data_IF_889113657249
#
_entry.id   IF_889113657249
#
_cell.length_a   1.000
_cell.length_b   1.000
_cell.length_c   1.000
_cell.angle_alpha   90.00
_cell.angle_beta   90.00
_cell.angle_gamma   90.00
#
_symmetry.space_group_name_H-M   'P 1'
#
loop_
_entity.id
_entity.type
_entity.pdbx_description
1 polymer ?
#
# COMPACT_ATOMS: atom_id res chain seq x y z
N UNK A 1 -17.38 -2.19 42.57
CA UNK A 1 -17.56 -1.91 41.12
C UNK A 1 -16.43 -1.50 40.59
N UNK A 2 -15.31 -2.50 40.03
CA UNK A 2 -14.53 -1.71 39.56
C UNK A 2 -14.90 -1.55 37.88
N UNK A 3 -13.61 -0.35 37.61
CA UNK A 3 -14.03 0.38 36.33
C UNK A 3 -13.69 -0.70 35.29
N UNK A 4 -13.91 -0.91 33.88
CA UNK A 4 -13.64 -1.28 33.12
C UNK A 4 -12.17 -0.52 32.39
N UNK A 5 -11.13 -1.94 32.20
CA UNK A 5 -10.14 -1.21 32.07
C UNK A 5 -10.27 -1.06 30.76
N UNK A 6 -10.02 -0.12 30.56
CA UNK A 6 -10.03 0.77 29.06
C UNK A 6 -8.73 0.05 28.00
N UNK A 7 -9.07 -0.83 27.12
CA UNK A 7 -8.32 -1.64 26.29
C UNK A 7 -6.80 -0.58 25.51
N UNK A 8 -5.64 -0.39 26.19
CA UNK A 8 -4.90 0.68 25.76
C UNK A 8 -4.69 -0.35 24.30
N UNK A 9 -5.11 0.08 23.28
CA UNK A 9 -4.75 -0.38 22.03
C UNK A 9 -3.64 0.62 21.48
N UNK A 10 -2.23 -0.25 21.78
CA UNK A 10 -0.70 0.66 21.49
C UNK A 10 -1.22 1.71 19.88
N UNK A 11 -1.62 2.48 20.25
CA UNK A 11 -1.61 3.50 18.85
C UNK A 11 -0.93 3.00 17.74
N UNK A 12 -0.61 2.51 16.94
CA UNK A 12 0.19 2.49 16.04
C UNK A 12 0.42 3.51 14.55
N UNK A 13 0.58 4.65 15.33
CA UNK A 13 0.61 5.54 14.67
C UNK A 13 1.65 6.09 14.57
N UNK A 14 2.83 5.96 12.74
CA UNK A 14 4.10 6.18 13.26
C UNK A 14 4.04 8.03 12.52
N UNK A 15 5.53 8.96 13.43
CA UNK A 15 5.15 9.65 13.09
C UNK A 15 4.53 10.31 11.59
N UNK A 16 4.92 9.93 10.37
CA UNK A 16 4.47 10.19 9.04
C UNK A 16 2.67 9.89 9.08
N UNK A 17 2.32 9.05 9.96
CA UNK A 17 0.36 8.76 10.25
C UNK A 17 0.29 10.27 10.58
N UNK A 18 0.65 10.46 11.96
CA UNK A 18 0.28 11.98 12.70
C UNK A 18 0.41 13.21 11.56
N UNK A 19 1.45 13.24 10.98
CA UNK A 19 1.83 14.00 9.92
C UNK A 19 0.49 14.59 8.67
N UNK A 20 0.28 13.33 8.34
CA UNK A 20 -0.53 12.87 7.67
C UNK A 20 -2.15 13.58 7.90
N UNK A 21 -2.51 12.94 9.17
CA UNK A 21 -3.58 13.29 9.70
C UNK A 21 -3.66 14.88 9.66
N UNK A 22 -2.76 15.53 10.22
CA UNK A 22 -2.68 16.92 10.45
C UNK A 22 -2.82 17.54 8.88
N UNK A 23 -1.90 16.98 7.96
CA UNK A 23 -2.92 17.59 6.47
C UNK A 23 -3.54 17.46 5.99
N UNK A 24 -4.54 16.51 6.83
CA UNK A 24 -6.05 16.10 5.74
C UNK A 24 -6.59 17.07 6.85
N UNK A 25 -6.68 17.25 8.23
CA UNK A 25 -7.29 18.43 8.90
C UNK A 25 -6.75 19.87 8.27
N UNK A 26 -5.75 19.90 8.19
CA UNK A 26 -5.75 21.25 7.34
C UNK A 26 -6.42 21.65 5.84
N UNK A 27 -6.63 20.57 5.00
CA UNK A 27 -7.44 20.53 3.86
C UNK A 27 -8.55 20.17 4.06
N UNK A 28 -9.51 19.78 4.84
CA UNK A 28 -10.74 20.28 5.44
C UNK A 28 -10.97 21.53 6.13
N UNK A 29 -9.96 21.64 7.50
CA UNK A 29 -10.45 23.51 7.20
C UNK A 29 -10.62 24.31 6.21
N UNK A 30 -9.44 24.36 5.27
CA UNK A 30 -9.27 25.22 4.28
C UNK A 30 -10.97 24.78 3.00
N UNK A 31 -11.37 23.27 2.95
CA UNK A 31 -12.78 23.22 2.69
C UNK A 31 -13.70 24.03 3.03
N UNK A 32 -14.10 24.11 4.67
CA UNK A 32 -14.74 24.49 5.40
C UNK A 32 -14.71 26.19 5.33
N UNK A 33 -13.75 26.37 5.15
CA UNK A 33 -13.70 28.41 4.94
C UNK A 33 -14.19 28.32 3.48
N UNK A 34 -13.70 27.55 2.27
CA UNK A 34 -14.60 27.52 0.85
C UNK A 34 -16.22 27.33 1.17
N UNK A 35 -16.56 26.48 1.67
CA UNK A 35 -18.19 26.65 1.79
C UNK A 35 -18.80 27.80 2.70
N UNK A 36 -18.24 28.22 3.94
CA UNK A 36 -18.72 29.43 4.48
C UNK A 36 -18.63 30.60 3.41
N UNK A 37 -17.87 30.77 2.44
CA UNK A 37 -17.11 31.97 1.94
C UNK A 37 -18.42 31.84 0.52
N UNK A 38 -18.94 30.28 0.41
CA UNK A 38 -19.84 30.43 -0.81
C UNK A 38 -21.08 30.54 -0.36
N UNK A 39 -21.42 30.48 1.11
CA UNK A 39 -22.99 30.54 1.62
C UNK A 39 -23.37 28.99 2.28
N UNK A 40 -22.45 27.98 1.45
CA UNK A 40 -22.67 26.54 1.69
C UNK A 40 -22.67 25.98 3.06
N UNK A 41 -22.27 26.40 3.88
CA UNK A 41 -22.02 26.31 5.86
C UNK A 41 -22.59 27.71 6.74
N UNK A 42 -23.14 27.00 7.21
CA UNK A 42 -23.41 28.52 8.88
C UNK A 42 -21.99 28.46 9.16
N UNK A 43 -21.83 29.58 9.94
CA UNK A 43 -20.94 30.39 10.86
C UNK A 43 -21.15 29.54 11.86
N UNK A 44 -20.43 28.30 11.81
CA UNK A 44 -20.32 27.11 13.64
C UNK A 44 -18.88 27.52 13.88
N UNK A 45 -19.10 28.26 15.22
CA UNK A 45 -17.74 28.65 16.69
C UNK A 45 -16.55 27.01 16.58
N UNK A 46 -17.39 25.89 16.85
CA UNK A 46 -16.88 24.53 16.91
C UNK A 46 -16.25 24.06 16.19
N UNK A 47 -14.20 24.13 15.84
CA UNK A 47 -13.67 23.69 14.80
C UNK A 47 -14.01 22.40 14.46
N UNK A 48 -14.21 21.34 15.41
CA UNK A 48 -13.82 19.62 15.44
C UNK A 48 -15.47 19.66 14.27
N UNK A 49 -16.73 20.61 14.50
CA UNK A 49 -17.93 20.15 13.67
C UNK A 49 -17.72 20.50 12.52
N UNK A 50 -17.07 21.86 12.54
CA UNK A 50 -16.82 22.49 11.06
C UNK A 50 -15.74 21.25 10.18
N UNK A 51 -15.08 21.04 10.39
CA UNK A 51 -14.04 19.77 10.25
C UNK A 51 -15.11 18.44 9.70
N UNK A 52 -15.57 18.13 10.46
CA UNK A 52 -16.96 17.07 10.41
C UNK A 52 -17.85 17.58 9.34
N UNK A 53 -18.61 18.12 8.81
CA UNK A 53 -18.99 18.63 7.99
C UNK A 53 -18.25 18.93 7.00
N UNK A 54 -17.31 19.81 6.34
CA UNK A 54 -16.72 20.06 5.65
C UNK A 54 -16.20 18.13 4.90
N UNK A 55 -16.15 17.40 5.86
CA UNK A 55 -15.73 16.05 5.15
C UNK A 55 -17.09 15.29 5.22
N UNK A 56 -17.85 15.48 5.56
CA UNK A 56 -19.50 14.69 4.65
C UNK A 56 -19.70 15.62 3.61
N UNK A 57 -19.27 16.49 3.08
CA UNK A 57 -19.92 17.29 1.97
C UNK A 57 -18.55 16.49 0.97
N UNK A 58 -17.69 15.82 1.53
CA UNK A 58 -16.53 15.73 0.29
C UNK A 58 -16.39 14.15 0.46
N UNK A 59 -16.64 13.43 1.03
CA UNK A 59 -16.90 12.13 1.18
C UNK A 59 -17.63 11.23 -0.10
N UNK A 60 -18.73 12.02 -0.64
CA UNK A 60 -19.08 11.40 -1.72
C UNK A 60 -18.29 11.29 -3.35
N UNK A 61 -17.26 12.08 -3.41
CA UNK A 61 -16.19 12.60 -4.14
C UNK A 61 -15.18 12.08 -4.19
N UNK A 62 -14.98 11.37 -2.99
CA UNK A 62 -13.61 10.54 -2.86
C UNK A 62 -13.75 8.96 -2.58
N UNK A 63 -12.79 8.52 -2.75
CA UNK A 63 -12.85 6.66 -3.03
C UNK A 63 -13.10 6.39 -1.47
N UNK A 64 -13.50 5.14 -1.26
CA UNK A 64 -13.88 4.58 0.34
C UNK A 64 -12.92 4.70 1.10
N UNK A 65 -11.46 4.09 0.41
CA UNK A 65 -10.58 4.13 1.25
C UNK A 65 -9.44 5.11 1.48
N UNK A 66 -9.80 6.47 1.25
CA UNK A 66 -9.78 7.72 1.25
C UNK A 66 -10.55 8.41 2.46
N UNK A 67 -11.78 8.06 2.32
CA UNK A 67 -12.77 8.72 3.56
C UNK A 67 -12.75 7.59 4.70
N UNK A 68 -12.36 6.40 4.62
CA UNK A 68 -11.70 5.85 5.97
C UNK A 68 -10.85 6.37 6.72
N UNK A 69 -9.51 6.88 5.59
CA UNK A 69 -8.24 7.73 6.36
C UNK A 69 -9.13 9.28 6.90
N UNK A 70 -9.84 9.64 6.39
CA UNK A 70 -10.35 10.98 6.72
C UNK A 70 -10.68 11.23 7.85
N UNK A 71 -11.62 10.20 8.02
CA UNK A 71 -12.58 9.30 9.06
C UNK A 71 -11.46 8.61 10.20
N UNK A 72 -10.35 8.43 10.32
CA UNK A 72 -9.34 8.72 10.92
C UNK A 72 -8.57 9.58 11.55
N UNK A 73 -8.19 10.49 10.65
CA UNK A 73 -7.94 11.58 10.65
C UNK A 73 -8.68 12.93 11.66
N UNK A 74 -9.98 12.82 11.75
CA UNK A 74 -11.07 13.46 12.71
C UNK A 74 -11.40 12.63 13.79
N UNK A 75 -11.20 11.51 13.87
CA UNK A 75 -11.32 10.62 15.79
C UNK A 75 -9.84 11.29 16.05
N UNK A 76 -8.92 10.98 15.13
CA UNK A 76 -7.33 11.66 16.04
C UNK A 76 -7.18 13.11 16.61
N UNK A 77 -7.92 13.63 15.82
CA UNK A 77 -8.24 14.91 15.67
C UNK A 77 -9.00 15.13 17.20
N UNK A 78 -10.45 14.60 17.92
CA UNK A 78 -11.34 14.78 18.73
C UNK A 78 -9.95 13.99 20.01
N UNK A 79 -9.56 12.99 19.48
CA UNK A 79 -8.83 12.51 20.76
C UNK A 79 -7.93 13.57 21.18
N UNK A 80 -7.20 14.45 20.32
CA UNK A 80 -5.41 15.22 20.70
C UNK A 80 -5.99 16.43 20.74
N UNK A 81 -7.45 17.10 20.31
CA UNK A 81 -7.53 18.35 20.69
C UNK A 81 -9.30 18.55 21.09
N UNK A 82 -9.69 18.01 22.17
CA UNK A 82 -11.52 17.85 22.17
C UNK A 82 -11.98 19.19 22.15
N UNK A 83 -13.15 19.20 21.51
CA UNK A 83 -14.21 19.94 21.08
C UNK A 83 -15.02 20.36 22.27
N UNK A 84 -15.92 21.44 22.48
CA UNK A 84 -17.52 21.14 23.07
C UNK A 84 -18.43 20.32 22.82
N UNK A 85 -18.43 20.02 21.13
CA UNK A 85 -19.29 19.17 20.55
C UNK A 85 -18.89 17.90 19.82
N UNK A 86 -17.62 17.32 19.85
CA UNK A 86 -17.23 16.00 20.09
C UNK A 86 -18.03 15.12 19.82
N UNK A 87 -19.62 15.00 20.48
CA UNK A 87 -20.63 13.73 20.24
C UNK A 87 -20.89 14.06 19.15
N UNK A 88 -21.57 15.79 18.50
CA UNK A 88 -22.25 15.86 16.99
C UNK A 88 -21.07 15.21 15.84
N UNK A 89 -19.46 15.72 16.37
CA UNK A 89 -18.81 15.16 15.05
C UNK A 89 -18.77 13.73 15.08
N UNK A 90 -18.89 12.65 15.83
CA UNK A 90 -19.17 11.59 15.67
C UNK A 90 -20.13 10.74 15.03
N UNK A 91 -21.41 11.75 15.26
CA UNK A 91 -22.78 11.09 14.62
C UNK A 91 -22.46 11.80 12.92
N UNK A 92 -21.64 12.77 12.56
CA UNK A 92 -21.72 13.19 11.40
C UNK A 92 -20.94 11.93 10.70
N UNK A 93 -19.61 11.45 11.27
CA UNK A 93 -18.31 10.84 10.23
C UNK A 93 -18.88 9.36 10.60
N UNK A 94 -19.73 9.04 11.25
CA UNK A 94 -20.13 7.28 11.92
C UNK A 94 -21.70 7.12 12.25
N UNK A 95 -22.67 7.84 11.32
CA UNK A 95 -23.98 7.70 12.10
C UNK A 95 -24.59 6.49 12.73
N UNK A 96 -25.24 6.20 13.02
CA UNK A 96 -25.71 4.67 13.51
C UNK A 96 -26.67 4.25 12.61
N UNK A 97 -26.80 2.92 12.25
CA UNK A 97 -26.71 2.17 11.72
C UNK A 97 -28.60 2.34 11.52
N UNK A 98 -29.39 2.92 10.66
CA UNK A 98 -31.19 3.16 10.66
C UNK A 98 -31.30 2.52 8.84
N UNK A 99 -32.55 2.02 8.72
CA UNK A 99 -33.02 1.62 7.18
C UNK A 99 -32.47 3.03 6.36
N UNK A 100 -32.57 4.14 6.82
CA UNK A 100 -32.15 5.10 5.84
C UNK A 100 -30.87 5.53 6.03
N UNK A 101 -29.57 5.25 6.53
CA UNK A 101 -28.55 4.93 6.70
C UNK A 101 -28.02 4.02 5.62
N UNK A 102 -28.47 2.81 5.59
CA UNK A 102 -28.31 1.77 4.84
C UNK A 102 -28.93 2.21 3.20
N UNK A 103 -30.07 3.11 2.93
CA UNK A 103 -29.99 3.93 1.68
C UNK A 103 -28.72 5.04 1.48
N UNK A 104 -28.77 6.08 2.63
CA UNK A 104 -27.53 6.62 2.24
C UNK A 104 -26.35 5.85 1.97
N UNK A 105 -26.06 4.75 2.31
CA UNK A 105 -24.71 4.45 2.11
C UNK A 105 -24.82 3.68 0.59
N UNK A 106 -26.39 3.33 0.27
CA UNK A 106 -25.94 2.59 -1.21
C UNK A 106 -26.16 4.05 -2.00
N UNK A 107 -26.53 4.63 -1.72
CA UNK A 107 -26.57 6.44 -2.27
C UNK A 107 -25.14 6.60 -2.51
N UNK A 108 -24.26 6.98 -1.94
CA UNK A 108 -22.69 7.23 -1.35
C UNK A 108 -22.25 6.30 -2.08
N UNK A 109 -22.36 4.90 -2.13
CA UNK A 109 -22.20 3.77 -3.74
C UNK A 109 -22.00 4.89 -5.01
N UNK A 110 -23.43 4.80 -5.34
CA UNK A 110 -24.12 5.05 -6.66
C UNK A 110 -23.20 6.70 -6.76
N UNK A 111 -23.27 7.99 -6.23
CA UNK A 111 -22.65 9.05 -6.53
C UNK A 111 -20.82 8.71 -6.56
N UNK A 112 -20.33 7.98 -5.31
CA UNK A 112 -18.58 7.15 -5.85
C UNK A 112 -18.80 6.88 -7.34
N UNK A 113 -19.41 5.49 -7.82
CA UNK A 113 -19.21 5.26 -8.77
C UNK A 113 -19.58 5.92 -9.86
N UNK A 114 -20.49 7.35 -9.75
CA UNK A 114 -20.18 8.13 -10.67
C UNK A 114 -19.23 9.28 -10.74
N UNK A 115 -18.90 10.01 -9.86
CA UNK A 115 -17.77 10.57 -10.02
C UNK A 115 -16.29 9.75 -9.76
N UNK A 116 -15.87 8.88 -9.76
CA UNK A 116 -14.55 8.20 -10.18
C UNK A 116 -14.55 7.03 -11.14
N UNK A 117 -14.97 7.94 -12.32
CA UNK A 117 -15.65 7.70 -13.55
C UNK A 117 -13.78 7.19 -14.08
N UNK A 118 -12.92 7.93 -14.00
CA UNK A 118 -11.68 7.86 -14.21
C UNK A 118 -10.96 7.86 -13.21
N UNK A 119 -10.03 6.56 -13.39
CA UNK A 119 -9.00 5.80 -12.72
C UNK A 119 -7.56 7.04 -12.18
N UNK A 120 -7.55 6.76 -10.93
CA UNK A 120 -6.36 8.24 -10.86
C UNK A 120 -5.42 7.16 -9.51
N UNK A 121 -4.11 7.81 -10.19
CA UNK A 121 -3.09 7.55 -8.59
C UNK A 121 -2.62 5.74 -9.36
N UNK A 122 -2.60 5.26 -7.45
CA UNK A 122 -2.61 3.98 -7.61
C UNK A 122 -3.40 2.98 -8.82
N UNK A 123 -5.03 3.49 -9.13
CA UNK A 123 -6.16 2.85 -9.86
C UNK A 123 -5.23 2.69 -11.48
N UNK A 124 -4.24 3.24 -11.32
CA UNK A 124 -4.08 3.46 -12.72
C UNK A 124 -2.83 2.75 -12.38
N UNK A 125 -2.04 1.94 -12.06
CA UNK A 125 -0.92 1.30 -11.51
C UNK A 125 -1.71 -0.25 -12.42
N UNK A 126 -0.87 -1.03 -13.23
CA UNK A 126 -1.21 -1.96 -13.64
C UNK A 126 -0.85 -3.19 -12.46
N UNK A 127 -1.26 -4.36 -12.38
CA UNK A 127 -1.01 -5.52 -11.52
C UNK A 127 -0.45 -6.55 -12.69
N UNK A 128 -0.30 -6.29 -13.82
CA UNK A 128 0.19 -7.20 -14.49
C UNK A 128 0.68 -6.68 -15.62
N UNK A 129 2.12 -7.27 -16.23
CA UNK A 129 2.58 -6.82 -17.27
C UNK A 129 2.68 -8.08 -17.96
N UNK A 130 3.06 -8.97 -19.41
CA UNK A 130 3.45 -9.89 -19.93
C UNK A 130 4.91 -9.97 -19.88
N UNK A 131 5.85 -11.18 -20.20
CA UNK A 131 7.32 -10.87 -20.72
C UNK A 131 7.45 -10.11 -21.97
N UNK A 132 6.40 -10.63 -23.00
CA UNK A 132 6.73 -9.81 -24.24
C UNK A 132 6.16 -8.28 -24.16
N UNK A 133 5.49 -7.66 -23.16
CA UNK A 133 5.50 -6.39 -22.58
C UNK A 133 6.39 -5.85 -21.77
N UNK A 134 7.15 -6.74 -20.87
CA UNK A 134 8.13 -6.20 -20.06
C UNK A 134 9.37 -6.16 -21.53
N UNK A 135 9.68 -7.03 -21.84
CA UNK A 135 10.63 -6.61 -23.25
C UNK A 135 10.40 -5.46 -23.46
N UNK A 136 9.37 -4.70 -24.10
CA UNK A 136 8.99 -3.65 -24.95
C UNK A 136 8.88 -2.59 -24.17
N UNK A 137 8.77 -2.76 -22.75
CA UNK A 137 9.36 -1.33 -22.25
C UNK A 137 10.80 -1.06 -22.02
N UNK A 138 11.36 -2.21 -21.70
CA UNK A 138 12.73 -2.48 -20.99
C UNK A 138 13.56 -1.99 -22.71
N UNK A 139 12.88 -2.08 -23.67
CA UNK A 139 13.64 -1.77 -24.80
C UNK A 139 13.40 -0.11 -25.22
N UNK A 140 12.22 0.34 -24.61
CA UNK A 140 11.73 1.67 -24.89
C UNK A 140 12.43 2.43 -24.05
N UNK A 141 12.90 1.78 -22.34
CA UNK A 141 13.89 2.34 -21.01
C UNK A 141 15.14 2.50 -21.87
N UNK A 142 16.11 1.30 -22.54
CA UNK A 142 17.07 1.56 -23.33
C UNK A 142 17.13 2.63 -24.12
N UNK A 143 16.27 2.86 -25.38
CA UNK A 143 16.00 4.07 -25.99
C UNK A 143 16.20 5.45 -25.20
N UNK A 144 16.26 5.68 -24.02
CA UNK A 144 15.72 6.60 -22.90
C UNK A 144 16.93 7.33 -22.87
N UNK A 145 17.02 9.13 -23.09
CA UNK A 145 18.17 9.25 -22.92
C UNK A 145 18.48 9.70 -21.36
N UNK A 146 17.48 9.41 -20.86
CA UNK A 146 17.24 9.99 -19.53
C UNK A 146 18.02 9.01 -18.51
N UNK A 147 19.19 9.76 -17.42
CA UNK A 147 19.61 9.04 -16.42
C UNK A 147 19.42 7.73 -15.71
N UNK A 148 17.96 7.95 -15.39
CA UNK A 148 16.84 6.86 -14.85
C UNK A 148 16.97 6.13 -15.77
N UNK A 149 17.07 5.53 -16.77
CA UNK A 149 16.80 4.62 -17.63
C UNK A 149 18.07 3.54 -17.26
N UNK A 150 18.63 3.31 -17.17
CA UNK A 150 19.56 2.24 -16.34
C UNK A 150 19.26 1.82 -14.93
N UNK A 151 18.91 2.87 -14.04
CA UNK A 151 18.33 2.42 -12.77
C UNK A 151 17.16 1.80 -12.57
N UNK A 152 16.15 2.26 -13.70
CA UNK A 152 15.16 1.91 -13.96
C UNK A 152 14.63 0.19 -14.49
N UNK A 153 15.82 -0.32 -15.51
CA UNK A 153 16.26 -1.57 -15.66
C UNK A 153 16.07 -2.26 -14.77
N UNK A 154 17.07 -2.51 -14.06
CA UNK A 154 17.81 -2.43 -12.91
C UNK A 154 16.65 -2.69 -11.92
N UNK A 155 16.11 -2.01 -11.58
CA UNK A 155 15.10 -2.04 -10.17
C UNK A 155 13.78 -3.17 -10.47
N UNK A 156 13.55 -2.76 -11.93
CA UNK A 156 12.56 -3.72 -12.43
C UNK A 156 12.68 -5.32 -12.43
N UNK A 157 14.10 -5.65 -12.94
CA UNK A 157 14.41 -6.92 -12.91
C UNK A 157 14.55 -6.97 -11.71
N UNK A 158 15.58 -6.41 -11.11
CA UNK A 158 15.78 -7.10 -9.79
C UNK A 158 14.14 -7.15 -8.59
N UNK A 159 13.87 -5.94 -9.01
CA UNK A 159 11.71 -6.29 -8.35
C UNK A 159 11.57 -7.89 -8.87
N UNK A 160 11.48 -8.19 -10.09
CA UNK A 160 10.92 -9.59 -10.97
C UNK A 160 11.66 -10.49 -10.08
N UNK A 161 12.45 -10.55 -9.79
CA UNK A 161 13.57 -11.39 -8.90
C UNK A 161 12.97 -11.87 -7.51
N UNK A 162 13.31 -11.08 -6.91
CA UNK A 162 13.00 -10.57 -5.40
C UNK A 162 11.40 -10.03 -4.79
N UNK A 163 10.61 -9.67 -5.46
CA UNK A 163 10.11 -9.14 -5.04
C UNK A 163 9.88 -7.91 -4.07
N UNK A 164 10.51 -7.38 -3.55
CA UNK A 164 10.80 -6.58 -2.69
C UNK A 164 10.34 -5.38 -2.93
N UNK A 165 9.50 -3.88 -1.47
CA UNK A 165 8.92 -2.56 -2.22
C UNK A 165 9.86 -2.09 -2.49
N UNK A 166 9.67 -1.03 -2.92
CA UNK A 166 10.63 -0.24 -3.44
C UNK A 166 11.36 0.81 -1.79
N UNK A 167 10.44 0.99 -0.98
CA UNK A 167 11.18 1.02 0.23
C UNK A 167 11.89 0.03 1.30
N UNK A 168 11.66 -1.29 0.71
CA UNK A 168 12.75 -1.95 1.52
C UNK A 168 14.42 -2.59 1.23
N UNK A 169 14.85 -1.82 -0.17
CA UNK A 169 15.84 -2.07 -0.73
C UNK A 169 16.81 -1.61 -0.14
N UNK A 170 16.37 -0.10 0.48
CA UNK A 170 17.51 0.84 0.63
C UNK A 170 18.31 -0.08 2.03
N UNK A 171 17.76 -0.70 2.58
CA UNK A 171 17.81 -1.60 3.88
C UNK A 171 17.95 -2.99 3.51
N UNK A 172 18.27 -3.88 2.44
CA UNK A 172 18.16 -4.49 1.73
C UNK A 172 19.96 -5.23 1.83
N UNK A 173 19.99 -6.18 2.31
CA UNK A 173 21.43 -6.66 2.50
C UNK A 173 21.26 -8.32 1.70
N UNK A 174 22.68 -8.39 0.70
CA UNK A 174 22.44 -9.94 0.32
C UNK A 174 23.88 -10.45 0.89
N UNK A 175 23.80 -12.09 1.83
CA UNK A 175 24.75 -12.43 2.05
C UNK A 175 25.13 -13.82 1.31
N UNK A 176 25.85 -14.11 0.60
CA UNK A 176 26.14 -15.08 -0.48
C UNK A 176 24.57 -15.28 -1.14
N UNK A 177 23.65 -16.32 -1.55
CA UNK A 177 22.66 -16.10 -1.97
C UNK A 177 21.45 -16.03 -0.99
N UNK A 178 21.48 -15.34 -0.08
CA UNK A 178 20.35 -14.88 0.68
C UNK A 178 20.22 -13.28 0.73
N UNK A 179 19.27 -12.99 0.31
CA UNK A 179 18.35 -11.35 1.01
C UNK A 179 17.53 -11.15 1.84
N UNK A 180 18.54 -10.88 2.47
CA UNK A 180 18.10 -10.19 4.26
C UNK A 180 17.25 -8.92 4.12
N UNK A 181 15.98 -8.86 4.50
CA UNK A 181 15.14 -7.26 4.13
C UNK A 181 14.68 -7.09 5.64
N UNK A 182 14.62 -5.53 5.83
CA UNK A 182 13.52 -5.04 6.87
C UNK A 182 12.38 -5.29 6.50
N UNK A 183 11.34 -6.11 7.02
CA UNK A 183 9.72 -6.03 6.96
C UNK A 183 9.22 -4.23 6.49
N UNK A 184 8.51 -3.82 5.82
CA UNK A 184 8.32 -2.43 5.58
C UNK A 184 6.57 -2.72 6.68
N UNK A 185 6.32 -3.31 6.86
CA UNK A 185 5.06 -3.43 7.56
C UNK A 185 4.92 -3.84 9.21
N UNK A 186 6.49 -4.03 9.06
CA UNK A 186 6.86 -4.23 10.83
C UNK A 186 6.20 -3.31 11.78
N UNK A 187 6.16 -1.98 11.46
CA UNK A 187 6.51 -0.30 11.69
C UNK A 187 4.56 -0.89 11.94
N UNK A 188 3.88 -1.54 11.63
CA UNK A 188 2.49 -1.50 11.78
C UNK A 188 1.41 -2.69 12.84
N UNK A 189 2.32 -3.61 12.98
CA UNK A 189 1.84 -5.09 13.63
C UNK A 189 1.26 -5.79 12.33
N UNK A 190 1.89 -5.40 10.97
CA UNK A 190 1.31 -6.20 9.76
C UNK A 190 2.38 -7.07 9.18
N UNK A 191 3.72 -7.27 9.41
CA UNK A 191 4.33 -8.30 9.21
C UNK A 191 4.17 -9.21 10.45
N UNK A 192 5.12 -10.57 9.69
CA UNK A 192 5.02 -11.80 10.81
C UNK A 192 6.52 -11.75 11.70
N UNK A 193 7.34 -10.55 11.24
CA UNK A 193 8.60 -10.85 11.79
C UNK A 193 9.05 -8.77 11.48
N UNK A 194 10.26 -8.52 12.21
CA UNK A 194 10.90 -7.51 11.80
C UNK A 194 11.81 -7.28 10.26
N UNK A 195 12.67 -8.36 10.23
CA UNK A 195 13.49 -8.87 9.08
C UNK A 195 13.02 -10.50 8.19
N UNK A 196 13.18 -10.45 6.75
CA UNK A 196 12.65 -11.41 5.94
C UNK A 196 13.41 -12.26 5.28
N UNK A 197 13.88 -13.69 5.24
CA UNK A 197 15.14 -13.67 4.45
C UNK A 197 14.42 -14.56 3.03
N UNK A 198 14.73 -13.95 1.68
CA UNK A 198 14.63 -14.30 0.42
C UNK A 198 15.80 -15.41 -0.37
N UNK A 199 15.76 -16.71 -0.10
CA UNK A 199 16.32 -17.42 -0.54
C UNK A 199 16.68 -16.95 -2.36
N UNK A 200 17.74 -16.91 -3.08
CA UNK A 200 17.97 -16.71 -4.15
C UNK A 200 19.42 -17.91 -4.58
N UNK A 201 19.34 -18.77 -4.11
CA UNK A 201 20.43 -20.00 -4.61
C UNK A 201 19.82 -20.64 -5.91
N UNK A 202 18.58 -20.25 -6.20
CA UNK A 202 17.98 -20.67 -7.59
C UNK A 202 18.18 -20.08 -8.93
N UNK A 203 18.55 -18.99 -8.74
CA UNK A 203 18.88 -17.65 -9.33
C UNK A 203 20.39 -18.16 -10.05
N UNK A 204 20.26 -17.63 -11.45
CA UNK A 204 21.50 -18.02 -11.89
C UNK A 204 22.48 -16.90 -11.71
N UNK A 205 23.95 -16.90 -11.42
CA UNK A 205 25.16 -16.20 -11.61
C UNK A 205 24.50 -14.62 -12.18
N UNK A 206 23.84 -14.38 -13.42
CA UNK A 206 23.23 -13.35 -13.63
C UNK A 206 22.29 -12.49 -13.33
N UNK A 207 21.52 -13.45 -12.86
CA UNK A 207 20.40 -13.00 -12.21
C UNK A 207 20.79 -12.84 -10.67
N UNK A 208 21.57 -13.72 -9.99
CA UNK A 208 22.48 -12.94 -8.60
C UNK A 208 23.06 -11.86 -8.74
N UNK A 209 24.12 -11.55 -9.89
CA UNK A 209 24.39 -9.97 -10.19
C UNK A 209 23.76 -8.68 -10.32
N UNK A 210 22.53 -9.01 -11.31
CA UNK A 210 21.69 -8.45 -11.05
C UNK A 210 21.16 -7.65 -10.12
N UNK A 211 20.70 -8.31 -8.88
CA UNK A 211 20.26 -7.59 -7.55
C UNK A 211 21.38 -7.06 -6.88
N UNK A 212 22.90 -7.74 -6.74
CA UNK A 212 24.02 -7.38 -6.15
C UNK A 212 24.25 -6.24 -6.47
N UNK A 213 24.09 -5.53 -7.96
CA UNK A 213 24.16 -4.17 -8.49
C UNK A 213 23.33 -3.22 -8.70
N UNK A 214 21.87 -4.01 -8.34
CA UNK A 214 21.02 -2.75 -7.95
C UNK A 214 21.24 -2.57 -6.48
N UNK A 215 21.27 -3.26 -5.32
CA UNK A 215 22.05 -3.05 -4.03
C UNK A 215 22.94 -2.36 -3.90
N UNK A 216 24.45 -2.41 -4.77
CA UNK A 216 25.38 -1.65 -4.85
C UNK A 216 24.80 -0.01 -5.43
N UNK A 217 24.07 -0.26 -6.60
CA UNK A 217 23.42 1.29 -7.04
C UNK A 217 22.49 2.04 -5.61
N UNK A 218 21.64 1.45 -5.15
CA UNK A 218 20.95 2.00 -3.99
C UNK A 218 21.80 2.43 -3.07
N UNK A 219 22.87 1.81 -2.13
CA UNK A 219 23.75 2.05 -1.76
C UNK A 219 24.50 3.46 -1.92
N UNK A 220 24.77 3.38 -3.50
CA UNK A 220 25.71 4.72 -4.23
C UNK A 220 24.65 5.99 -4.19
N UNK A 221 23.77 5.98 -3.68
CA UNK A 221 22.39 7.19 -3.48
C UNK A 221 22.72 7.77 -1.36
N UNK A 222 23.01 6.97 -1.30
CA UNK A 222 22.86 7.38 0.52
C UNK A 222 21.54 7.69 0.67
N UNK A 223 21.07 7.86 1.87
CA UNK A 223 19.54 7.84 2.49
C UNK A 223 19.00 9.01 2.01
N UNK A 224 20.05 9.93 1.66
CA UNK A 224 19.44 11.45 1.20
C UNK A 224 19.11 11.45 -0.25
N UNK A 225 19.96 10.79 -1.09
CA UNK A 225 19.97 10.23 -2.51
C UNK A 225 18.53 9.52 -2.61
N UNK A 226 18.65 8.57 -1.90
CA UNK A 226 17.18 7.47 -2.26
C UNK A 226 16.00 7.86 -2.19
N UNK A 227 15.48 9.16 -2.15
CA UNK A 227 14.49 9.47 -2.40
C UNK A 227 14.51 10.20 -4.35
N UNK A 228 15.54 10.88 -4.51
CA UNK A 228 15.83 11.34 -5.82
C UNK A 228 15.62 9.94 -6.83
N UNK A 229 16.44 8.96 -6.52
CA UNK A 229 16.40 7.71 -7.22
C UNK A 229 14.85 7.04 -7.31
N UNK A 230 14.44 6.74 -6.54
CA UNK A 230 13.01 6.67 -6.73
C UNK A 230 12.04 7.09 -7.09
N UNK A 231 12.02 8.50 -7.02
CA UNK A 231 10.95 9.71 -7.59
C UNK A 231 11.55 9.78 -9.33
N UNK A 232 12.97 9.55 -9.57
CA UNK A 232 13.16 10.05 -11.17
C UNK A 232 13.07 8.62 -11.89
N UNK A 233 12.95 7.36 -11.11
CA UNK A 233 12.68 6.25 -11.37
C UNK A 233 11.23 6.14 -12.03
N UNK A 234 10.55 6.43 -11.29
CA UNK A 234 9.31 6.59 -10.85
C UNK A 234 8.38 7.37 -12.20
N UNK A 235 9.07 7.84 -11.87
CA UNK A 235 8.08 9.28 -13.25
C UNK A 235 8.82 9.07 -14.56
N UNK A 236 10.23 8.24 -14.95
CA UNK A 236 10.34 8.03 -16.39
C UNK A 236 9.75 6.77 -16.59
N UNK A 237 9.73 5.69 -15.30
CA UNK A 237 8.82 4.90 -16.02
C UNK A 237 7.13 4.67 -16.31
N UNK A 238 6.79 5.83 -15.80
CA UNK A 238 5.50 6.20 -15.78
C UNK A 238 5.24 6.89 -17.62
N UNK A 239 6.19 7.66 -17.95
CA UNK A 239 6.20 8.28 -18.97
C UNK A 239 6.64 7.77 -20.16
N UNK A 240 7.16 6.71 -19.46
CA UNK A 240 7.60 5.82 -20.77
C UNK A 240 7.00 4.92 -20.89
N UNK A 241 6.16 4.47 -20.07
CA UNK A 241 5.30 3.51 -20.31
C UNK A 241 3.66 3.61 -20.78
N UNK A 242 3.35 5.19 -21.07
CA UNK A 242 2.20 5.58 -21.65
C UNK A 242 2.66 5.92 -23.03
N UNK A 243 4.13 6.37 -23.30
CA UNK A 243 4.43 6.09 -24.85
C UNK A 243 4.50 4.82 -24.94
N UNK A 244 4.97 3.95 -24.43
CA UNK A 244 5.01 2.34 -25.33
C UNK A 244 3.62 1.88 -25.29
N UNK A 245 3.12 2.15 -24.28
CA UNK A 245 1.46 1.84 -24.56
C UNK A 245 0.52 2.68 -24.43
N UNK A 246 0.20 3.12 -25.61
CA UNK A 246 -0.67 3.97 -25.65
C UNK A 246 -2.34 3.87 -25.83
N UNK A 247 -3.35 4.24 -25.78
CA UNK A 247 -4.25 3.56 -25.03
C UNK A 247 -4.44 2.81 -23.81
N UNK A 248 -4.13 2.55 -23.08
CA UNK A 248 -4.40 1.71 -22.25
C UNK A 248 -4.96 2.18 -20.93
N UNK A 249 -6.09 1.79 -19.96
CA UNK A 249 -6.25 2.73 -19.04
C UNK A 249 -5.20 2.51 -17.47
N UNK A 250 -4.08 1.24 -17.76
CA UNK A 250 -3.60 1.00 -16.57
C UNK A 250 -2.22 0.65 -17.46
N UNK A 251 -1.17 1.36 -16.34
CA UNK A 251 0.45 1.64 -16.96
C UNK A 251 1.30 0.76 -15.97
N UNK A 252 2.00 -0.14 -16.45
CA UNK A 252 2.97 -0.63 -15.58
C UNK A 252 3.87 0.20 -14.73
N UNK A 253 4.56 -0.03 -13.14
CA UNK A 253 5.10 1.13 -12.24
C UNK A 253 5.77 -0.10 -11.56
N UNK A 254 7.01 0.25 -10.86
CA UNK A 254 7.76 -0.48 -9.56
C UNK A 254 6.75 -1.45 -9.09
N UNK A 255 5.84 -1.01 -8.61
CA UNK A 255 4.92 -1.76 -8.50
C UNK A 255 4.15 -2.98 -9.06
N UNK A 256 3.96 -2.57 -10.18
CA UNK A 256 3.74 -3.64 -11.34
C UNK A 256 4.89 -4.86 -11.42
N UNK A 257 6.28 -5.20 -11.42
CA UNK A 257 7.17 -5.65 -11.00
C UNK A 257 7.13 -6.39 -9.80
N UNK A 258 6.74 -5.73 -8.80
CA UNK A 258 6.15 -6.79 -7.23
C UNK A 258 4.99 -7.64 -7.31
N UNK A 259 4.00 -7.34 -8.36
CA UNK A 259 3.05 -7.42 -8.54
C UNK A 259 3.06 -9.05 -9.47
N UNK A 260 3.77 -8.77 -10.05
CA UNK A 260 4.37 -9.82 -11.17
C UNK A 260 4.73 -11.11 -10.59
N UNK A 261 5.84 -10.73 -9.62
CA UNK A 261 6.52 -11.13 -8.49
C UNK A 261 5.57 -12.40 -7.67
N UNK A 262 5.02 -11.72 -7.13
CA UNK A 262 3.43 -12.10 -6.23
C UNK A 262 2.88 -12.97 -7.27
N UNK A 263 2.24 -12.72 -8.38
CA UNK A 263 1.46 -13.73 -9.22
C UNK A 263 2.51 -15.17 -9.42
N UNK A 264 3.35 -14.67 -9.62
CA UNK A 264 4.70 -15.90 -9.96
C UNK A 264 4.81 -17.03 -8.72
N UNK A 265 4.66 -16.57 -7.16
CA UNK A 265 4.85 -16.89 -6.20
C UNK A 265 3.32 -17.63 -5.66
N UNK A 266 2.63 -17.17 -6.13
CA UNK A 266 0.89 -17.98 -5.89
C UNK A 266 0.96 -19.01 -6.84
N UNK A 267 1.53 -19.19 -7.68
CA UNK A 267 1.27 -20.28 -9.06
C UNK A 267 2.71 -21.20 -8.63
N UNK A 268 3.54 -21.25 -7.47
CA UNK A 268 4.75 -22.24 -7.58
C UNK A 268 4.37 -22.16 -5.75
N UNK A 269 3.87 -21.34 -4.83
CA UNK A 269 4.36 -21.68 -3.70
C UNK A 269 2.76 -21.98 -2.73
N UNK A 270 2.54 -22.55 -1.80
CA UNK A 270 1.60 -21.98 -0.72
C UNK A 270 1.14 -20.82 -0.48
N UNK A 271 0.03 -20.47 0.42
CA UNK A 271 -0.54 -19.23 0.81
C UNK A 271 0.74 -18.59 1.94
N UNK A 272 1.00 -19.70 2.82
CA UNK A 272 2.07 -19.37 3.66
C UNK A 272 3.35 -18.67 3.23
N UNK A 273 3.83 -19.89 2.40
CA UNK A 273 5.24 -19.36 1.62
C UNK A 273 5.26 -18.02 0.85
N UNK A 274 3.98 -17.86 0.32
CA UNK A 274 3.50 -16.67 -0.56
C UNK A 274 3.86 -15.77 1.05
N UNK A 275 3.16 -15.36 1.77
CA UNK A 275 2.88 -14.65 2.87
C UNK A 275 4.08 -14.13 3.72
N UNK A 276 5.40 -15.43 3.48
CA UNK A 276 6.70 -15.56 4.11
C UNK A 276 7.55 -14.66 2.81
N UNK A 277 7.71 -14.87 1.92
CA UNK A 277 8.43 -14.12 0.76
C UNK A 277 8.11 -12.87 0.58
N UNK A 278 6.60 -12.47 0.74
CA UNK A 278 6.53 -11.22 0.33
C UNK A 278 6.19 -10.17 2.11
N UNK A 279 6.62 -10.55 2.86
CA UNK A 279 6.44 -10.13 4.10
C UNK A 279 5.41 -10.00 4.80
N UNK A 280 4.40 -10.59 4.70
CA UNK A 280 3.24 -10.73 5.61
C UNK A 280 2.75 -11.30 6.42
N UNK A 281 2.24 -10.72 7.69
CA UNK A 281 1.52 -11.46 9.07
C UNK A 281 0.54 -12.09 8.69
N UNK A 282 -0.72 -12.38 7.54
CA UNK A 282 -1.64 -12.55 7.08
C UNK A 282 -1.41 -13.22 5.56
N UNK A 283 -2.52 -14.43 5.59
CA UNK A 283 -2.25 -14.96 4.10
C UNK A 283 -3.60 -14.68 3.64
N UNK A 284 -4.29 -13.62 4.31
CA UNK A 284 -5.56 -13.08 3.35
C UNK A 284 -5.67 -12.20 2.99
N UNK A 285 -4.06 -10.95 2.76
CA UNK A 285 -3.67 -9.90 1.84
C UNK A 285 -2.86 -10.68 0.77
N UNK A 286 -2.44 -11.80 0.84
CA UNK A 286 -1.80 -12.52 -0.59
C UNK A 286 -2.72 -12.52 -1.48
N UNK A 287 -4.03 -12.77 -0.77
CA UNK A 287 -4.74 -13.35 -2.01
C UNK A 287 -5.73 -11.78 -3.25
N UNK A 288 -6.12 -10.79 -2.45
CA UNK A 288 -6.50 -10.13 -3.63
C UNK A 288 -6.04 -8.61 -3.77
N UNK A 289 -4.63 -8.53 -3.17
CA UNK A 289 -3.90 -6.89 -3.95
C UNK A 289 -3.04 -7.09 -4.68
N UNK A 290 -2.62 -8.58 -4.72
CA UNK A 290 -1.42 -8.63 -6.00
C UNK A 290 -2.35 -9.49 -7.47
N UNK A 291 -1.71 -9.43 -8.26
CA UNK A 291 -2.21 -9.95 -9.59
C UNK A 291 -2.55 -11.55 -9.33
N UNK A 292 -3.46 -12.10 -10.05
CA UNK A 292 -3.78 -14.13 -9.90
C UNK A 292 -2.85 -14.67 -10.19
N UNK A 293 -3.08 -15.56 -9.83
CA UNK A 293 -1.60 -16.85 -10.14
C UNK A 293 -1.80 -17.25 -11.61
N UNK A 294 -3.58 -17.05 -12.56
CA UNK A 294 -3.85 -17.79 -13.41
C UNK A 294 -2.83 -16.64 -14.67
N UNK A 295 -2.00 -15.52 -14.71
CA UNK A 295 -1.28 -14.99 -15.52
C UNK A 295 -0.32 -15.26 -15.15
N UNK A 296 0.45 -15.56 -14.20
CA UNK A 296 1.52 -16.61 -14.23
C UNK A 296 1.55 -18.04 -14.57
N UNK A 297 0.57 -19.12 -15.03
CA UNK A 297 0.51 -20.03 -15.13
C UNK A 297 1.31 -20.37 -16.49
N UNK A 298 1.95 -21.47 -16.21
CA UNK A 298 2.78 -22.40 -17.41
C UNK A 298 3.73 -21.42 -18.06
N UNK A 299 4.16 -20.32 -17.15
CA UNK A 299 5.53 -19.64 -17.55
C UNK A 299 6.59 -20.34 -16.40
N UNK A 300 8.02 -19.75 -16.50
CA UNK A 300 9.02 -19.96 -15.58
C UNK A 300 8.71 -19.96 -13.86
N UNK A 301 8.71 -21.13 -13.33
CA UNK A 301 8.61 -20.90 -12.21
C UNK A 301 9.44 -19.69 -11.43
N UNK A 302 8.51 -19.55 -10.13
CA UNK A 302 9.96 -18.71 -9.22
C UNK A 302 10.93 -19.22 -8.57
N UNK A 303 11.99 -18.94 -8.59
CA UNK A 303 13.30 -19.42 -8.15
C UNK A 303 13.84 -19.03 -7.02
N UNK A 304 13.12 -17.49 -6.42
CA UNK A 304 13.28 -17.25 -5.21
C UNK A 304 12.54 -17.80 -4.32
N UNK A 305 13.40 -18.47 -3.30
CA UNK A 305 13.07 -19.39 -2.38
C UNK A 305 12.51 -18.53 -0.41
N UNK A 306 11.22 -18.85 -0.20
CA UNK A 306 11.10 -18.60 1.24
C UNK A 306 12.28 -19.24 2.51
N UNK A 307 12.45 -18.70 3.69
CA UNK A 307 12.95 -19.46 4.84
C UNK A 307 12.11 -20.06 5.60
N UNK A 308 12.75 -20.88 6.41
CA UNK A 308 11.84 -22.13 7.11
C UNK A 308 11.81 -21.17 8.36
N UNK A 309 12.46 -20.37 8.31
CA UNK A 309 12.02 -19.26 9.88
C UNK A 309 10.95 -18.38 9.59
N UNK A 310 11.13 -17.88 8.33
CA UNK A 310 9.75 -17.03 7.95
C UNK A 310 8.48 -17.47 8.14
N UNK A 311 8.66 -18.66 7.11
CA UNK A 311 7.81 -19.99 7.26
C UNK A 311 6.59 -19.80 8.39
N UNK A 312 7.76 -20.42 9.33
CA UNK A 312 7.42 -21.09 10.59
C UNK A 312 6.42 -19.69 11.65
N UNK A 313 7.26 -18.45 11.71
CA UNK A 313 6.90 -16.84 11.84
C UNK A 313 5.73 -16.66 11.61
N UNK A 314 5.06 -16.78 9.78
CA UNK A 314 3.64 -17.07 9.52
C UNK A 314 2.95 -17.78 9.80
N UNK A 315 2.83 -18.82 10.16
CA UNK A 315 2.13 -19.78 10.98
C UNK A 315 1.45 -19.69 12.32
N UNK A 316 2.72 -18.73 13.41
CA UNK A 316 2.71 -18.67 14.46
C UNK A 316 1.53 -17.19 14.63
N UNK A 317 2.00 -16.59 13.40
CA UNK A 317 1.36 -15.46 13.70
C UNK A 317 0.14 -15.83 12.89
N UNK A 318 -0.18 -16.61 12.40
CA UNK A 318 -1.71 -16.94 12.08
C UNK A 318 -2.46 -17.87 13.18
N UNK A 319 -1.81 -18.75 13.71
CA UNK A 319 -2.06 -19.28 15.05
C UNK A 319 -2.94 -18.33 15.90
N UNK A 320 -1.67 -17.23 16.42
CA UNK A 320 -2.17 -16.22 17.27
C UNK A 320 -3.14 -15.78 16.75
N UNK A 321 -3.68 -15.07 15.85
CA UNK A 321 -4.51 -15.02 15.18
C UNK A 321 -5.70 -15.46 15.35
N UNK A 322 -5.67 -16.82 15.08
CA UNK A 322 -7.12 -17.34 15.36
C UNK A 322 -7.50 -18.00 17.00
N UNK A 323 -6.46 -18.09 17.76
CA UNK A 323 -7.08 -18.00 19.12
C UNK A 323 -7.43 -16.72 19.42
N UNK A 324 -7.09 -15.49 18.77
CA UNK A 324 -7.95 -14.09 19.39
C UNK A 324 -8.72 -13.63 18.69
N UNK A 325 -9.62 -14.74 18.13
CA UNK A 325 -10.98 -14.21 16.87
C UNK A 325 -11.91 -15.16 17.83
N UNK A 326 -12.59 -14.43 18.33
CA UNK A 326 -13.98 -14.95 19.13
C UNK A 326 -14.68 -16.27 17.82
N UNK A 327 -15.10 -16.99 18.36
CA UNK A 327 -15.65 -17.86 17.53
C UNK A 327 -17.16 -17.33 17.16
N UNK A 328 -17.33 -16.82 15.60
CA UNK A 328 -18.17 -16.40 14.72
C UNK A 328 -18.90 -17.94 15.11
N UNK A 329 -20.23 -17.86 15.63
CA UNK A 329 -20.92 -18.95 16.12
C UNK A 329 -20.40 -20.34 17.17
N UNK A 330 -20.98 -19.60 18.18
CA UNK A 330 -22.18 -20.68 19.24
C UNK A 330 -23.68 -20.58 19.17
N UNK A 331 -24.39 -21.23 19.08
CA UNK A 331 -25.64 -21.14 18.77
C UNK A 331 -26.91 -20.33 19.09
#
# INVERSE_FOLDING_TARGET
>A
MSAPEMRTTQLTQTRETQSFYKRVVARLERHAAKLLAAGDMAEIPDRNVRVAIAYACLEPTVTEATARLYRAAILHLIESEPGERDWDVLKIIDPEPSASESDRQDELRARRAQNLQTLRGAQQKAKWLSMADWTRLGEALGRSRSNWAGPARHWITATLLSGLRPCEWRRAELDGASLVVVNAKATNGRAHSATRTIGLAKCDRTELAVVASFLELVRSYGEDGYKSLYDGVRDLICDVARETFPGRDRYPSLYTARHCFAARAKATYSKVEVAALMGHASTATAGRSYAPARHARGGRPLEAEPSANDIDAVRRAQNARNLFSEPKDMP
#
